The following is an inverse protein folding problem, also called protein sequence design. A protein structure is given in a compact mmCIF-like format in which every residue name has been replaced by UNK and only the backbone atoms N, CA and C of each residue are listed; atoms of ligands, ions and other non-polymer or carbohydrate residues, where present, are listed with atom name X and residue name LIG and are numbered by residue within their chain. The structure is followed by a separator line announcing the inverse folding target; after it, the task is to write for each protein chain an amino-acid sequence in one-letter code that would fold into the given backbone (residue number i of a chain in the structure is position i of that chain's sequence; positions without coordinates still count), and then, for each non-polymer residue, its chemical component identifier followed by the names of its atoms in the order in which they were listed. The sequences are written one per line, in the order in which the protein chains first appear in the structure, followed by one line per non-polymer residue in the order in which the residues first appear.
data_IF_565371771961
#
_entry.id   IF_565371771961
#
_cell.length_a   1.000
_cell.length_b   1.000
_cell.length_c   1.000
_cell.angle_alpha   90.00
_cell.angle_beta   90.00
_cell.angle_gamma   90.00
#
_symmetry.space_group_name_H-M   'P 1'
#
loop_
_entity.id
_entity.type
_entity.pdbx_description
1 polymer ?
#
# COMPACT_ATOMS: atom_id res chain seq x y z
N UNK A 1 -7.23 -12.24 -10.62
CA UNK A 1 -6.95 -10.92 -11.32
C UNK A 1 -5.87 -9.92 -10.54
N UNK A 2 -5.37 -8.68 -11.79
CA UNK A 2 -4.73 -7.70 -11.45
C UNK A 2 -4.50 -7.30 -10.25
N UNK A 3 -4.08 -6.79 -9.23
CA UNK A 3 -3.92 -5.54 -8.32
C UNK A 3 -4.14 -4.00 -9.15
N UNK A 4 -5.33 -3.35 -9.45
CA UNK A 4 -4.96 -1.63 -10.19
C UNK A 4 -4.11 -1.41 -8.75
N UNK A 5 -2.91 -0.56 -9.36
CA UNK A 5 -1.82 0.34 -8.70
C UNK A 5 -2.86 1.91 -8.90
N UNK A 6 -3.28 2.06 -7.66
CA UNK A 6 -4.49 3.08 -7.83
C UNK A 6 -3.67 4.73 -7.15
N UNK A 7 -2.96 4.58 -5.75
CA UNK A 7 -2.47 5.55 -5.56
C UNK A 7 -0.96 5.07 -4.82
N UNK A 8 -0.03 6.12 -5.32
CA UNK A 8 1.27 5.99 -4.83
C UNK A 8 1.91 6.94 -4.46
N UNK A 9 3.04 7.01 -3.29
CA UNK A 9 3.57 8.13 -2.67
C UNK A 9 3.04 8.41 -1.49
N UNK A 10 2.14 8.02 -1.29
CA UNK A 10 1.32 9.06 0.40
C UNK A 10 2.58 8.61 1.23
N UNK A 11 2.91 9.90 1.77
CA UNK A 11 4.25 10.00 3.06
C UNK A 11 3.38 8.88 3.94
N UNK A 12 4.31 8.44 4.30
CA UNK A 12 4.77 7.22 5.23
C UNK A 12 4.95 8.56 6.59
N UNK A 13 3.63 8.82 6.98
CA UNK A 13 3.51 9.44 8.14
C UNK A 13 2.30 9.34 8.38
N UNK A 14 1.33 9.75 10.00
CA UNK A 14 0.63 9.56 10.52
C UNK A 14 -0.63 10.25 9.60
N UNK A 15 -0.90 10.94 8.95
CA UNK A 15 -1.79 11.53 7.88
C UNK A 15 -1.83 10.73 6.75
N UNK A 16 -0.57 9.90 6.68
CA UNK A 16 -0.86 8.96 5.14
C UNK A 16 -1.50 7.73 5.58
N UNK A 17 -1.16 7.79 7.17
CA UNK A 17 -1.87 6.54 7.57
C UNK A 17 -3.57 6.50 7.82
N UNK A 18 -3.31 7.94 7.99
CA UNK A 18 -5.24 8.32 7.92
C UNK A 18 -6.16 8.42 6.75
N UNK A 19 -5.24 8.77 5.80
CA UNK A 19 -5.68 8.42 4.18
C UNK A 19 -6.04 7.51 3.84
N UNK A 20 -4.94 6.48 4.08
CA UNK A 20 -5.30 5.12 3.94
C UNK A 20 -6.43 4.29 4.38
N UNK A 21 -6.23 4.80 5.98
CA UNK A 21 -7.74 4.14 7.28
C UNK A 21 -8.97 4.45 6.65
N UNK A 22 -9.11 5.92 6.29
CA UNK A 22 -10.51 6.40 5.83
C UNK A 22 -11.14 5.60 4.29
N UNK A 23 -9.59 5.48 3.06
CA UNK A 23 -9.60 5.05 2.46
C UNK A 23 -10.47 3.73 2.28
N UNK A 24 -10.17 2.76 3.21
CA UNK A 24 -10.39 1.60 3.53
C UNK A 24 -11.90 1.66 4.30
N UNK A 25 -12.08 2.68 5.37
CA UNK A 25 -13.22 2.59 5.60
C UNK A 25 -14.18 2.87 4.41
N UNK A 26 -14.17 4.30 3.70
CA UNK A 26 -15.56 4.04 2.39
C UNK A 26 -15.05 3.33 1.16
N UNK A 27 -14.57 2.40 1.52
CA UNK A 27 -14.53 1.70 0.34
C UNK A 27 -15.66 0.52 0.19
N UNK A 28 -16.09 0.30 -1.07
CA UNK A 28 -17.10 -0.71 -1.48
C UNK A 28 -16.30 -2.11 -1.03
N UNK A 29 -16.73 -2.64 -0.08
CA UNK A 29 -16.04 -3.96 0.70
C UNK A 29 -16.92 -5.32 -0.45
N UNK A 30 -18.09 -5.23 -0.79
CA UNK A 30 -18.39 -6.54 -1.46
C UNK A 30 -18.23 -6.43 -2.83
N UNK A 31 -17.59 -5.98 -3.41
CA UNK A 31 -16.88 -5.62 -4.79
C UNK A 31 -14.77 -5.57 -5.14
N UNK A 32 -14.66 -4.62 -3.60
CA UNK A 32 -13.36 -3.98 -3.63
C UNK A 32 -12.53 -4.75 -2.46
N UNK A 33 -10.91 -5.33 -2.62
CA UNK A 33 -10.14 -5.11 -1.64
C UNK A 33 -8.81 -4.03 -1.34
N UNK A 34 -8.77 -3.63 -0.67
CA UNK A 34 -7.57 -2.26 -0.57
C UNK A 34 -6.10 -3.36 -0.19
N UNK A 35 -5.14 -3.02 -0.82
CA UNK A 35 -3.74 -3.43 0.24
C UNK A 35 -3.11 -2.27 0.35
N UNK A 36 -2.39 -2.51 1.22
CA UNK A 36 -1.52 -1.07 1.43
C UNK A 36 -0.15 -1.80 1.56
N UNK A 37 1.22 -0.98 0.41
CA UNK A 37 2.41 -1.76 0.74
C UNK A 37 3.58 -0.44 0.70
N UNK A 38 4.39 -0.76 1.29
CA UNK A 38 5.42 0.57 1.44
C UNK A 38 6.87 0.37 0.52
N UNK A 39 6.76 1.79 -0.04
CA UNK A 39 7.84 1.97 -1.56
C UNK A 39 8.94 2.91 -1.15
N UNK A 40 9.67 2.96 -1.92
CA UNK A 40 11.27 3.46 -1.41
C UNK A 40 11.58 3.33 -0.27
N UNK A 41 13.19 2.50 -0.12
CA UNK A 41 13.86 2.52 0.99
C UNK A 41 13.93 3.74 1.86
N UNK A 42 14.12 4.29 3.25
CA UNK A 42 14.42 4.98 4.13
C UNK A 42 15.73 5.25 3.41
N UNK A 43 16.64 6.29 3.40
CA UNK A 43 18.02 6.71 3.72
C UNK A 43 18.67 6.40 4.49
N UNK A 44 19.95 5.36 4.11
CA UNK A 44 21.06 4.90 5.78
C UNK A 44 20.71 3.47 5.98
N UNK A 45 19.83 3.05 4.89
CA UNK A 45 19.67 1.63 4.86
C UNK A 45 20.10 0.72 3.75
N UNK A 46 20.91 0.16 3.86
CA UNK A 46 21.65 -1.50 2.93
C UNK A 46 20.09 -1.41 2.26
N UNK A 47 19.99 -1.18 1.17
CA UNK A 47 18.91 -1.75 0.33
C UNK A 47 19.46 -3.35 -0.05
N UNK A 48 20.86 -4.06 -0.19
CA UNK A 48 20.84 -5.28 -0.39
C UNK A 48 20.59 -6.14 0.54
N UNK A 49 20.11 -5.69 2.05
CA UNK A 49 19.34 -6.54 3.18
C UNK A 49 18.09 -6.78 3.02
N UNK A 50 17.19 -6.28 1.48
CA UNK A 50 15.85 -6.36 1.53
C UNK A 50 15.91 -6.79 -0.13
N UNK A 51 16.21 -7.88 -0.45
CA UNK A 51 15.87 -8.95 -1.25
C UNK A 51 14.92 -9.01 -1.82
N UNK A 52 13.81 -9.85 -0.36
CA UNK A 52 12.30 -10.21 -0.60
C UNK A 52 11.94 -8.85 -0.10
N UNK A 53 12.27 -7.35 -0.37
CA UNK A 53 11.98 -6.32 -0.31
C UNK A 53 11.48 -5.42 1.19
N UNK A 54 10.92 -4.40 1.36
CA UNK A 54 11.32 -3.86 2.65
C UNK A 54 9.80 -3.83 3.54
N UNK A 55 9.81 -3.91 4.67
CA UNK A 55 9.08 -3.33 5.58
C UNK A 55 8.60 -1.85 5.03
N UNK A 56 6.92 -1.43 5.77
CA UNK A 56 6.09 -0.19 5.45
C UNK A 56 7.12 0.72 6.53
N UNK A 57 8.14 -0.14 7.62
CA UNK A 57 8.40 1.06 8.85
C UNK A 57 10.05 1.68 8.19
N UNK A 58 10.65 0.76 7.24
CA UNK A 58 11.91 0.96 6.28
C UNK A 58 11.16 1.59 4.92
N UNK A 59 10.34 1.69 4.59
CA UNK A 59 9.56 2.86 3.71
C UNK A 59 9.21 4.51 4.07
N UNK A 60 9.68 5.10 2.68
CA UNK A 60 9.67 6.81 2.91
C UNK A 60 8.18 7.24 2.27
N UNK A 61 6.95 6.11 1.71
CA UNK A 61 6.16 6.33 1.14
C UNK A 61 5.33 4.91 0.96
N UNK A 62 4.18 5.00 1.05
CA UNK A 62 3.03 4.07 1.24
C UNK A 62 2.17 3.82 -0.36
N UNK A 63 2.24 2.86 -0.82
CA UNK A 63 1.50 2.53 -1.98
C UNK A 63 0.14 1.11 -2.22
N UNK A 64 -0.86 1.88 -2.60
CA UNK A 64 -2.32 1.75 -2.32
C UNK A 64 -2.75 0.70 -3.72
N UNK A 65 -3.30 -0.56 -3.15
CA UNK A 65 -3.40 -1.38 -4.35
C UNK A 65 -4.88 -1.35 -4.39
N UNK A 66 -5.61 -1.89 -5.30
CA UNK A 66 -7.81 -1.97 -5.29
C UNK A 66 -7.60 -3.31 -6.04
N UNK A 67 -8.35 -4.23 -5.60
CA UNK A 67 -8.75 -5.29 -6.26
C UNK A 67 -10.02 -5.38 -6.44
N UNK A 68 -10.39 -5.59 -7.38
CA UNK A 68 -12.19 -6.38 -7.56
C UNK A 68 -12.02 -7.84 -7.46
N UNK A 69 -12.93 -8.11 -6.04
CA UNK A 69 -12.84 -9.71 -5.62
C UNK A 69 -14.20 -9.99 -6.15
N UNK A 70 -14.56 -10.18 -7.00
CA UNK A 70 -16.32 -11.28 -8.22
C UNK A 70 -15.10 -12.39 -8.09
N UNK A 71 -16.31 -12.76 -7.19
CA UNK A 71 -15.42 -13.91 -6.75
C UNK A 71 -16.23 -14.90 -7.36
N UNK A 72 -16.68 -14.41 -8.98
CA UNK A 72 -17.71 -15.38 -9.79
C UNK A 72 -16.93 -15.01 -11.01
N UNK A 73 -15.91 -15.66 -11.36
CA UNK A 73 -15.17 -15.21 -12.54
C UNK A 73 -13.45 -16.50 -12.49
#
# INVERSE_FOLDING_TARGET
MIPKYVFSDIPNTEEGHELVRLMKKYLNKDKYTLKKRGQYLKKGLDWRKYSHGQSIPNSICLRVYINNDNKNL
#
